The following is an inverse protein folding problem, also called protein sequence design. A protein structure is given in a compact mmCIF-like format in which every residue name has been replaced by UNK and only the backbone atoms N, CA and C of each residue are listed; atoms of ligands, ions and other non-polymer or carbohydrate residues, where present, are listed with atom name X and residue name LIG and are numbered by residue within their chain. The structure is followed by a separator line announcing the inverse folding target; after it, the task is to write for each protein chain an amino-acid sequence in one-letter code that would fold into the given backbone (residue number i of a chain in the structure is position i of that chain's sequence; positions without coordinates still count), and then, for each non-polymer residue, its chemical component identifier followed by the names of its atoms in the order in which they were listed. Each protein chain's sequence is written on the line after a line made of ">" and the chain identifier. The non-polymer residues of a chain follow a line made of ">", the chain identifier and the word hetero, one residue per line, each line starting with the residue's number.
data_IF_229718349056
#
_entry.id   IF_229718349056
#
_cell.length_a   1.000
_cell.length_b   1.000
_cell.length_c   1.000
_cell.angle_alpha   90.00
_cell.angle_beta   90.00
_cell.angle_gamma   90.00
#
_symmetry.space_group_name_H-M   'P 1'
#
loop_
_entity.id
_entity.type
_entity.pdbx_description
1 polymer ?
#
# COMPACT_ATOMS: atom_id res chain seq x y z
N UNK A 1 -8.34 39.75 91.91
CA UNK A 1 -9.18 38.22 91.12
C UNK A 1 -10.17 39.32 90.54
N UNK A 2 -10.51 39.89 89.46
CA UNK A 2 -9.19 39.38 87.89
C UNK A 2 -10.18 40.71 87.32
N UNK A 3 -8.65 41.32 86.57
CA UNK A 3 -9.44 42.66 85.78
C UNK A 3 -8.77 42.79 84.81
N UNK A 4 -7.66 41.38 84.41
CA UNK A 4 -6.58 41.70 83.33
C UNK A 4 -6.88 40.54 82.11
N UNK A 5 -7.93 39.56 82.72
CA UNK A 5 -7.73 39.08 81.17
C UNK A 5 -8.76 38.99 80.33
N UNK A 6 -9.79 40.15 80.55
CA UNK A 6 -10.83 40.82 79.48
C UNK A 6 -10.35 41.49 78.22
N UNK A 7 -8.92 42.53 78.72
CA UNK A 7 -8.68 42.94 77.95
C UNK A 7 -7.64 42.46 77.00
N UNK A 8 -7.21 41.00 76.88
CA UNK A 8 -6.42 40.10 76.38
C UNK A 8 -7.45 39.14 75.25
N UNK A 9 -8.69 38.66 75.77
CA UNK A 9 -9.58 38.26 75.45
C UNK A 9 -9.95 38.71 73.78
N UNK A 10 -10.48 40.12 74.35
CA UNK A 10 -11.12 40.99 73.39
C UNK A 10 -9.90 41.37 72.43
N UNK A 11 -8.79 41.59 72.56
CA UNK A 11 -8.14 42.23 71.98
C UNK A 11 -7.12 40.55 71.18
N UNK A 12 -7.25 39.65 71.20
CA UNK A 12 -7.38 38.65 70.88
C UNK A 12 -8.53 37.93 69.71
N UNK A 13 -9.60 38.24 69.91
CA UNK A 13 -11.09 38.48 68.99
C UNK A 13 -10.85 39.60 68.15
N UNK A 14 -10.24 40.79 68.18
CA UNK A 14 -9.96 42.00 67.22
C UNK A 14 -9.13 41.21 66.45
N UNK A 15 -7.67 40.30 66.89
CA UNK A 15 -6.72 40.00 66.30
C UNK A 15 -7.55 38.67 65.39
N UNK A 16 -8.31 37.85 65.54
CA UNK A 16 -8.97 36.55 64.69
C UNK A 16 -10.01 37.04 64.14
N UNK A 17 -10.48 38.24 63.79
CA UNK A 17 -11.62 38.34 63.21
C UNK A 17 -10.71 39.76 62.19
N UNK A 18 -9.40 40.24 62.16
CA UNK A 18 -8.71 41.06 61.02
C UNK A 18 -7.69 40.25 60.50
N UNK A 19 -7.87 38.41 60.95
CA UNK A 19 -6.91 37.82 60.25
C UNK A 19 -8.35 36.82 59.31
N UNK A 20 -9.63 36.72 59.80
CA UNK A 20 -10.74 36.13 59.27
C UNK A 20 -11.58 37.04 58.40
N UNK A 21 -11.43 38.82 58.24
CA UNK A 21 -11.19 39.58 57.49
C UNK A 21 -10.30 39.62 55.91
N UNK A 22 -9.50 39.40 56.15
CA UNK A 22 -7.93 39.33 55.17
C UNK A 22 -8.20 37.32 54.84
N UNK A 23 -8.88 36.88 55.11
CA UNK A 23 -8.83 35.41 55.13
C UNK A 23 -10.45 34.74 53.92
N UNK A 24 -11.00 36.24 54.21
CA UNK A 24 -12.48 35.68 53.60
C UNK A 24 -11.91 36.04 51.76
N UNK A 25 -11.43 36.99 51.71
CA UNK A 25 -10.78 37.22 50.02
C UNK A 25 -9.76 36.73 49.50
N UNK A 26 -9.09 35.62 49.93
CA UNK A 26 -7.98 34.53 49.21
C UNK A 26 -8.14 33.66 49.61
N UNK A 27 -8.33 32.96 48.08
CA UNK A 27 -8.05 31.73 47.66
C UNK A 27 -8.06 30.49 47.84
N UNK A 28 -9.03 29.94 48.93
CA UNK A 28 -8.82 28.41 48.95
C UNK A 28 -9.16 27.67 48.00
N UNK A 29 -7.56 26.90 47.49
CA UNK A 29 -7.60 25.70 46.76
C UNK A 29 -6.12 25.26 46.29
N UNK A 30 -5.39 26.64 45.68
CA UNK A 30 -4.65 26.23 44.51
C UNK A 30 -3.12 27.32 44.79
N UNK A 31 -3.26 28.25 45.94
CA UNK A 31 -2.52 29.00 46.29
C UNK A 31 -1.81 29.97 45.37
N UNK A 32 -2.60 30.24 44.19
CA UNK A 32 -2.02 30.87 42.85
C UNK A 32 -2.85 32.51 42.83
N UNK A 33 -2.21 33.22 42.81
CA UNK A 33 -2.81 34.63 42.65
C UNK A 33 -3.56 34.59 41.69
N UNK A 34 -4.50 35.68 41.64
CA UNK A 34 -5.46 35.77 40.53
C UNK A 34 -4.63 36.06 39.28
N UNK A 35 -3.88 36.86 39.24
CA UNK A 35 -3.04 36.66 38.15
C UNK A 35 -2.51 35.57 37.61
N UNK A 36 -1.96 34.64 38.06
CA UNK A 36 -1.09 33.53 37.65
C UNK A 36 -2.07 32.19 37.48
N UNK A 37 -3.84 32.70 38.12
CA UNK A 37 -4.59 31.87 37.92
C UNK A 37 -5.15 32.21 35.80
N UNK A 38 -5.06 33.23 35.80
CA UNK A 38 -5.68 33.40 34.16
C UNK A 38 -3.92 33.67 33.45
N UNK A 39 -3.14 33.54 34.15
CA UNK A 39 -2.03 32.63 33.16
C UNK A 39 -2.03 30.98 32.67
N UNK A 40 -2.27 30.58 34.17
CA UNK A 40 -2.56 29.12 33.78
C UNK A 40 -3.43 28.82 32.96
N UNK A 41 -4.86 29.10 33.15
CA UNK A 41 -6.19 28.90 32.52
C UNK A 41 -5.91 28.89 30.75
N UNK A 42 -5.03 30.08 30.63
CA UNK A 42 -4.38 30.50 29.22
C UNK A 42 -3.54 29.20 28.81
N UNK A 43 -2.69 28.58 29.59
CA UNK A 43 -1.89 27.80 29.38
C UNK A 43 -2.18 26.46 28.98
N UNK A 44 -3.39 25.98 29.30
CA UNK A 44 -4.19 24.87 29.72
C UNK A 44 -5.07 24.86 28.17
N UNK A 45 -5.35 26.14 28.32
CA UNK A 45 -5.73 26.29 26.65
C UNK A 45 -4.92 26.33 25.46
N UNK A 46 -3.60 26.70 25.41
CA UNK A 46 -2.96 26.36 24.70
C UNK A 46 -2.44 24.79 24.93
N UNK A 47 -1.96 24.04 25.61
CA UNK A 47 -1.78 22.74 25.59
C UNK A 47 -3.00 21.96 24.70
N UNK A 48 -4.55 22.42 25.10
CA UNK A 48 -5.27 21.58 24.20
C UNK A 48 -5.32 21.95 22.68
N UNK A 49 -5.38 22.85 22.39
CA UNK A 49 -5.52 23.43 21.17
C UNK A 49 -4.21 22.62 20.44
N UNK A 50 -2.81 22.67 21.48
CA UNK A 50 -1.86 21.77 20.25
C UNK A 50 -2.00 20.35 20.51
N UNK A 51 -2.55 19.70 21.55
CA UNK A 51 -3.09 18.12 21.39
C UNK A 51 -3.84 18.64 20.16
N UNK A 52 -5.15 19.32 19.65
CA UNK A 52 -6.05 19.22 19.22
C UNK A 52 -5.86 19.22 17.73
N UNK A 53 -4.42 20.20 17.78
CA UNK A 53 -4.03 20.43 16.16
C UNK A 53 -3.15 19.00 15.60
N UNK A 54 -2.67 18.22 16.83
CA UNK A 54 -1.62 17.30 16.83
C UNK A 54 -2.60 16.61 16.52
N UNK A 55 -4.15 15.81 17.04
CA UNK A 55 -4.74 15.19 16.62
C UNK A 55 -4.99 14.84 15.38
N UNK A 56 -5.16 16.47 14.89
CA UNK A 56 -5.46 16.61 13.53
C UNK A 56 -4.42 16.52 12.72
N UNK A 57 -3.57 16.62 13.04
CA UNK A 57 -2.40 16.39 12.16
C UNK A 57 -2.01 15.19 11.62
N UNK A 58 -2.00 14.07 13.51
CA UNK A 58 -2.30 12.47 13.31
C UNK A 58 -3.33 12.07 12.33
N UNK A 59 -4.29 12.35 12.61
CA UNK A 59 -5.90 12.43 11.83
C UNK A 59 -5.22 11.99 10.25
N UNK A 60 -5.08 13.72 9.89
CA UNK A 60 -4.59 13.76 8.49
C UNK A 60 -2.77 12.63 7.58
N UNK A 61 -2.48 12.31 8.85
CA UNK A 61 -1.17 11.29 8.40
C UNK A 61 -1.97 9.94 9.04
N UNK A 62 -2.67 9.31 9.93
CA UNK A 62 -3.53 8.58 9.68
C UNK A 62 -4.46 7.87 8.64
N UNK A 63 -5.06 8.90 8.61
CA UNK A 63 -5.23 8.43 6.80
C UNK A 63 -4.68 8.17 5.79
N UNK A 64 -3.54 7.87 5.88
CA UNK A 64 -2.16 8.13 4.83
C UNK A 64 -2.03 6.27 5.12
N UNK A 65 -2.31 5.30 6.32
CA UNK A 65 -2.57 4.01 6.10
C UNK A 65 -3.03 2.86 5.38
N UNK A 66 -4.17 3.60 5.15
CA UNK A 66 -5.64 3.30 4.10
C UNK A 66 -5.13 4.02 2.90
N UNK A 67 -3.59 4.22 2.60
CA UNK A 67 -3.79 4.45 1.37
C UNK A 67 -3.99 3.27 -0.22
N UNK A 68 -4.77 3.45 -0.44
CA UNK A 68 -5.34 2.47 -1.74
C UNK A 68 -4.29 2.38 -2.33
N UNK A 69 -3.13 1.51 -2.58
CA UNK A 69 -2.41 1.74 -3.03
C UNK A 69 -2.39 0.26 -3.96
N UNK A 70 -3.42 1.10 -5.01
CA UNK A 70 -3.93 0.39 -6.34
C UNK A 70 -2.64 -0.54 -6.91
N UNK A 71 -1.44 0.28 -7.53
CA UNK A 71 -0.27 -0.49 -7.92
C UNK A 71 0.06 -1.91 -7.50
N UNK A 72 -0.08 -2.02 -5.95
CA UNK A 72 0.50 -3.07 -5.56
C UNK A 72 -0.45 -4.39 -5.47
N UNK A 73 -2.20 -3.76 -5.67
CA UNK A 73 -2.64 -5.03 -5.67
C UNK A 73 -2.92 -5.33 -7.23
N UNK A 74 -2.93 -4.37 -8.30
CA UNK A 74 -2.80 -4.71 -9.65
C UNK A 74 -1.38 -5.50 -10.02
N UNK A 75 -0.18 -5.36 -9.35
CA UNK A 75 0.57 -6.31 -9.50
C UNK A 75 0.43 -7.66 -8.74
N UNK A 76 -0.24 -7.74 -7.79
CA UNK A 76 -0.53 -9.28 -6.89
C UNK A 76 -1.27 -10.33 -8.54
N UNK A 77 -2.83 -9.14 -8.67
CA UNK A 77 -3.14 -9.90 -9.41
C UNK A 77 -3.12 -10.21 -10.93
N UNK A 78 -1.73 -9.39 -11.32
CA UNK A 78 -1.18 -9.37 -12.70
C UNK A 78 -0.18 -10.78 -12.50
N UNK A 79 0.19 -11.00 -11.41
CA UNK A 79 0.87 -12.09 -11.25
C UNK A 79 0.39 -13.53 -11.04
N UNK A 80 -0.72 -13.48 -10.34
CA UNK A 80 -1.05 -14.97 -10.69
C UNK A 80 -1.66 -14.69 -11.50
N UNK A 81 -2.11 -13.92 -12.31
CA UNK A 81 -2.80 -14.31 -14.19
C UNK A 81 -1.85 -14.72 -14.98
N UNK A 82 -0.22 -14.22 -14.71
CA UNK A 82 0.73 -14.35 -15.23
C UNK A 82 1.53 -15.72 -14.37
N UNK A 83 1.20 -16.36 -13.65
CA UNK A 83 1.49 -17.39 -13.30
C UNK A 83 1.16 -18.86 -13.63
N UNK A 84 -0.72 -18.34 -14.06
CA UNK A 84 -1.69 -19.56 -14.34
C UNK A 84 -1.49 -19.85 -15.70
N UNK A 85 -1.18 -18.65 -16.71
CA UNK A 85 -0.87 -18.71 -17.67
C UNK A 85 0.08 -19.78 -18.29
N UNK A 86 1.19 -19.89 -17.62
CA UNK A 86 1.83 -21.19 -17.72
C UNK A 86 1.61 -22.43 -17.68
N UNK A 87 0.84 -23.10 -17.01
CA UNK A 87 -0.04 -24.34 -17.20
C UNK A 87 -1.32 -24.48 -17.94
N UNK A 88 -1.71 -23.09 -18.79
CA UNK A 88 -3.22 -23.10 -19.89
C UNK A 88 -2.34 -23.58 -21.33
N UNK A 89 -3.16 -24.03 -22.27
CA UNK A 89 -2.59 -24.32 -23.18
C UNK A 89 -2.93 -23.30 -24.29
N UNK A 90 -1.49 -23.49 -25.03
CA UNK A 90 -0.90 -21.89 -25.55
C UNK A 90 -1.17 -22.31 -27.02
N UNK A 91 -1.11 -23.63 -27.82
CA UNK A 91 -1.31 -24.09 -29.05
C UNK A 91 -2.25 -24.91 -29.34
N UNK A 92 -3.24 -24.84 -29.90
CA UNK A 92 -3.84 -25.97 -30.25
C UNK A 92 -3.76 -26.30 -31.84
N UNK A 93 -4.23 -27.46 -31.76
CA UNK A 93 -3.48 -28.73 -32.61
C UNK A 93 -4.99 -29.46 -33.37
N UNK A 94 -5.50 -29.36 -34.51
CA UNK A 94 -6.64 -30.45 -35.21
C UNK A 94 -5.52 -31.87 -34.79
N UNK A 95 -6.94 -32.77 -35.15
CA UNK A 95 -6.38 -34.58 -35.01
C UNK A 95 -5.59 -35.07 -35.72
N UNK A 96 -5.20 -34.41 -37.10
CA UNK A 96 -4.23 -34.36 -38.36
C UNK A 96 -3.01 -34.59 -37.79
N UNK A 97 -2.17 -33.60 -37.22
CA UNK A 97 -0.79 -32.56 -36.74
C UNK A 97 -0.37 -33.72 -35.95
N UNK A 98 1.19 -34.37 -36.24
CA UNK A 98 1.82 -34.92 -35.79
C UNK A 98 2.21 -34.41 -33.86
N UNK A 99 2.41 -34.75 -32.94
CA UNK A 99 2.20 -34.59 -31.59
C UNK A 99 3.75 -33.65 -31.35
N UNK A 100 4.71 -34.34 -32.25
CA UNK A 100 6.02 -33.31 -32.07
C UNK A 100 6.50 -32.17 -32.84
N UNK A 101 5.11 -31.60 -33.54
CA UNK A 101 5.08 -30.17 -34.14
C UNK A 101 4.55 -29.41 -33.20
N UNK A 102 5.22 -28.51 -32.73
CA UNK A 102 4.70 -27.69 -31.10
C UNK A 102 4.17 -28.59 -30.01
N UNK A 103 4.30 -26.97 -28.70
CA UNK A 103 3.49 -28.02 -27.46
C UNK A 103 2.64 -27.39 -27.28
N UNK A 104 1.49 -27.90 -26.13
CA UNK A 104 0.62 -27.68 -26.11
C UNK A 104 0.93 -26.61 -24.17
N UNK A 105 1.46 -26.26 -23.91
CA UNK A 105 2.12 -25.88 -22.63
C UNK A 105 3.09 -24.90 -22.68
N UNK A 106 3.65 -24.24 -22.00
CA UNK A 106 4.83 -23.73 -21.60
C UNK A 106 5.86 -24.12 -20.98
N UNK A 107 5.17 -25.21 -20.07
CA UNK A 107 6.02 -26.29 -19.26
C UNK A 107 6.51 -27.83 -20.02
N UNK A 108 5.48 -27.60 -21.53
CA UNK A 108 5.67 -28.93 -22.31
C UNK A 108 6.81 -28.37 -23.16
N UNK A 109 6.90 -27.08 -23.06
CA UNK A 109 8.05 -26.38 -24.36
C UNK A 109 9.35 -26.68 -23.85
N UNK A 110 9.64 -25.94 -22.02
CA UNK A 110 10.48 -26.29 -21.69
C UNK A 110 11.16 -27.67 -21.44
N UNK A 111 10.31 -28.50 -21.19
CA UNK A 111 10.94 -29.76 -21.00
C UNK A 111 11.47 -30.61 -22.48
N UNK A 112 11.20 -29.63 -23.44
CA UNK A 112 11.62 -30.22 -24.98
C UNK A 112 12.50 -29.58 -25.44
N UNK A 113 12.68 -28.55 -25.12
CA UNK A 113 13.58 -27.35 -25.83
C UNK A 113 14.50 -27.38 -24.59
N UNK A 114 14.24 -26.65 -23.71
CA UNK A 114 14.95 -25.95 -22.29
C UNK A 114 15.34 -25.02 -22.32
N UNK A 115 14.52 -24.19 -23.25
CA UNK A 115 14.67 -22.73 -23.40
C UNK A 115 14.00 -22.05 -21.80
N UNK A 116 14.97 -20.93 -21.63
CA UNK A 116 14.84 -20.11 -20.55
C UNK A 116 13.42 -19.23 -20.39
N UNK A 117 13.02 -18.95 -22.24
CA UNK A 117 12.02 -18.24 -22.38
C UNK A 117 10.72 -18.61 -22.30
N UNK A 118 10.29 -19.98 -22.01
CA UNK A 118 8.90 -20.87 -21.51
C UNK A 118 9.35 -20.50 -20.35
N UNK A 119 9.98 -20.06 -18.79
CA UNK A 119 9.99 -19.42 -18.08
C UNK A 119 9.36 -18.81 -17.64
N UNK A 120 9.20 -17.77 -18.60
CA UNK A 120 8.98 -16.03 -18.29
C UNK A 120 7.29 -15.92 -18.02
N UNK A 121 6.68 -16.17 -18.23
CA UNK A 121 4.96 -16.33 -17.16
C UNK A 121 5.59 -16.13 -15.96
N UNK A 122 5.74 -17.72 -15.45
CA UNK A 122 6.22 -17.77 -13.81
C UNK A 122 7.52 -17.07 -13.47
N UNK A 123 8.39 -16.58 -14.15
CA UNK A 123 9.75 -15.42 -13.55
C UNK A 123 9.15 -14.13 -13.21
N UNK A 124 8.37 -13.70 -14.24
CA UNK A 124 7.41 -12.48 -14.80
C UNK A 124 6.26 -12.27 -13.16
N UNK A 125 5.34 -13.30 -13.36
CA UNK A 125 4.53 -13.64 -12.14
C UNK A 125 4.98 -13.28 -11.37
N UNK A 126 6.00 -14.18 -10.49
CA UNK A 126 6.68 -13.97 -9.17
C UNK A 126 7.29 -12.91 -8.87
N UNK A 127 8.15 -12.22 -9.67
CA UNK A 127 8.38 -11.24 -9.73
C UNK A 127 7.71 -10.07 -9.92
N UNK A 128 6.22 -9.98 -10.43
CA UNK A 128 5.31 -8.88 -9.93
C UNK A 128 4.78 -9.24 -8.73
N UNK A 129 4.74 -10.31 -8.21
CA UNK A 129 3.98 -10.06 -6.66
C UNK A 129 5.12 -9.83 -5.77
N UNK A 130 6.52 -10.08 -6.01
CA UNK A 130 7.24 -9.20 -4.78
C UNK A 130 7.62 -7.93 -4.93
N UNK A 131 7.39 -7.03 -5.95
CA UNK A 131 7.25 -5.59 -6.81
C UNK A 131 5.92 -5.80 -6.24
N UNK A 132 5.02 -5.97 -5.80
CA UNK A 132 4.23 -5.70 -4.99
C UNK A 132 4.28 -5.43 -3.55
N UNK A 133 5.05 -6.08 -2.91
CA UNK A 133 5.53 -5.25 -1.12
C UNK A 133 6.88 -4.27 -1.68
N UNK A 134 7.36 -4.21 -2.42
CA UNK A 134 8.07 -2.92 -2.71
C UNK A 134 7.32 -1.75 -3.09
N UNK A 135 6.09 -1.78 -4.19
CA UNK A 135 5.13 -0.61 -4.62
C UNK A 135 4.68 -0.13 -3.09
N UNK A 136 4.40 -0.84 -2.96
CA UNK A 136 4.07 -0.71 -1.22
C UNK A 136 4.42 -0.08 -0.13
N UNK A 137 5.83 -0.12 -0.58
CA UNK A 137 6.41 0.55 0.39
C UNK A 137 7.31 1.84 -0.35
N UNK A 138 7.86 1.81 -1.20
CA UNK A 138 8.25 3.14 -2.41
C UNK A 138 7.58 2.82 -3.25
N UNK A 139 6.72 4.22 -3.65
CA UNK A 139 6.15 3.88 -4.83
C UNK A 139 7.02 4.03 -6.23
N UNK A 140 8.30 4.67 -6.20
CA UNK A 140 9.47 4.62 -7.32
C UNK A 140 9.45 2.93 -7.51
N UNK A 141 9.58 2.17 -6.70
CA UNK A 141 9.91 0.90 -7.11
C UNK A 141 8.97 0.28 -8.61
N UNK A 142 7.68 0.87 -8.38
CA UNK A 142 6.86 0.45 -9.51
C UNK A 142 7.08 0.36 -11.08
N UNK A 143 8.42 1.64 -11.36
CA UNK A 143 8.74 1.33 -12.30
C UNK A 143 9.34 -0.19 -12.81
N UNK A 144 9.66 -0.89 -11.87
CA UNK A 144 10.83 -1.65 -11.98
C UNK A 144 9.19 -2.80 -12.53
N UNK A 145 8.42 -2.69 -12.59
CA UNK A 145 7.18 -3.31 -13.22
C UNK A 145 7.09 -3.83 -15.04
N UNK A 146 7.86 -2.72 -15.52
CA UNK A 146 8.13 -2.57 -17.09
C UNK A 146 9.34 -3.93 -17.61
N UNK A 147 9.99 -4.83 -16.40
CA UNK A 147 11.04 -5.76 -16.18
C UNK A 147 9.58 -6.64 -16.76
N UNK A 148 8.50 -7.17 -15.94
CA UNK A 148 7.79 -8.43 -15.83
C UNK A 148 6.89 -8.39 -17.12
N UNK A 149 6.95 -7.10 -17.41
CA UNK A 149 5.44 -6.44 -18.16
C UNK A 149 6.31 -7.24 -19.81
N UNK A 150 7.63 -6.53 -20.05
CA UNK A 150 8.56 -7.08 -21.61
C UNK A 150 8.40 -8.32 -21.32
N UNK A 151 8.49 -9.20 -20.35
CA UNK A 151 8.84 -10.66 -19.88
C UNK A 151 7.97 -10.87 -20.84
N UNK A 152 6.29 -10.78 -20.13
CA UNK A 152 5.35 -11.13 -20.91
C UNK A 152 5.24 -11.00 -21.44
N UNK A 153 5.08 -9.73 -22.63
CA UNK A 153 4.93 -9.54 -23.76
C UNK A 153 5.64 -10.68 -24.81
N UNK A 154 7.02 -10.30 -24.35
CA UNK A 154 7.57 -11.50 -25.24
C UNK A 154 7.32 -12.73 -25.17
N UNK A 155 6.89 -13.66 -24.31
CA UNK A 155 6.61 -14.91 -24.10
C UNK A 155 5.31 -14.98 -24.81
N UNK A 156 4.18 -14.19 -24.90
CA UNK A 156 3.46 -14.42 -25.71
C UNK A 156 3.36 -13.93 -27.11
N UNK A 157 4.09 -13.05 -27.62
CA UNK A 157 4.61 -12.96 -28.99
C UNK A 157 5.20 -14.06 -29.13
N UNK A 158 6.07 -14.82 -28.96
CA UNK A 158 6.78 -16.29 -29.39
C UNK A 158 6.04 -17.01 -29.60
N UNK A 159 4.68 -16.88 -28.82
CA UNK A 159 3.79 -18.06 -29.70
C UNK A 159 3.30 -17.70 -30.77
N UNK A 160 3.12 -16.77 -31.19
CA UNK A 160 2.39 -15.89 -32.41
C UNK A 160 3.70 -16.30 -33.21
N UNK A 161 4.61 -15.67 -33.27
CA UNK A 161 5.75 -16.15 -34.11
C UNK A 161 6.19 -17.22 -34.38
N UNK A 162 6.01 -18.38 -33.25
CA UNK A 162 6.45 -19.76 -33.64
C UNK A 162 5.27 -20.17 -34.45
N UNK A 163 3.86 -19.99 -33.99
CA UNK A 163 2.62 -20.35 -35.02
C UNK A 163 2.74 -19.68 -36.79
N UNK A 164 3.24 -18.45 -36.49
CA UNK A 164 3.04 -17.90 -38.06
C UNK A 164 4.24 -18.48 -38.47
N UNK A 165 5.60 -18.72 -38.13
CA UNK A 165 6.92 -19.52 -38.84
C UNK A 165 6.33 -20.82 -39.20
N UNK A 166 5.61 -21.93 -38.44
CA UNK A 166 5.57 -22.67 -38.35
C UNK A 166 4.35 -22.96 -40.07
N UNK A 167 3.60 -22.17 -40.30
CA UNK A 167 2.86 -22.00 -40.97
C UNK A 167 3.25 -20.92 -42.52
N UNK A 168 4.41 -20.40 -42.46
CA UNK A 168 5.32 -20.09 -43.57
C UNK A 168 6.13 -20.79 -44.32
N UNK A 169 6.83 -21.93 -42.86
CA UNK A 169 7.69 -22.83 -43.41
C UNK A 169 7.00 -23.98 -44.18
N UNK A 170 5.83 -24.38 -43.65
CA UNK A 170 5.21 -25.26 -44.25
C UNK A 170 3.65 -24.96 -44.05
N UNK A 171 2.94 -24.66 -45.25
CA UNK A 171 1.69 -23.90 -45.66
C UNK A 171 0.53 -25.20 -45.42
N UNK A 172 1.02 -26.44 -45.17
CA UNK A 172 0.21 -27.31 -45.04
C UNK A 172 -0.56 -27.60 -43.62
N UNK A 173 -0.52 -26.69 -42.81
CA UNK A 173 -0.38 -26.85 -41.21
C UNK A 173 -0.85 -25.29 -41.03
N UNK A 174 -1.72 -24.45 -42.45
CA UNK A 174 -2.60 -23.26 -42.23
C UNK A 174 -3.74 -23.84 -41.77
N UNK A 175 -4.48 -23.58 -41.05
CA UNK A 175 -5.71 -24.12 -39.99
C UNK A 175 -5.78 -24.72 -39.51
N UNK A 176 -4.84 -25.82 -39.18
CA UNK A 176 -4.57 -26.72 -38.07
C UNK A 176 -3.71 -26.81 -37.13
N UNK A 177 -3.34 -25.25 -37.08
CA UNK A 177 -2.24 -25.31 -35.77
C UNK A 177 -2.62 -23.52 -35.90
N UNK A 178 -2.97 -23.17 -34.68
CA UNK A 178 -3.61 -21.64 -34.18
C UNK A 178 -2.67 -21.97 -32.74
N UNK A 179 -2.75 -20.25 -32.24
CA UNK A 179 -2.77 -19.65 -31.18
C UNK A 179 -3.72 -19.67 -30.32
N UNK A 180 -3.46 -20.33 -29.42
CA UNK A 180 -5.20 -19.85 -28.47
C UNK A 180 -5.00 -18.33 -27.63
N UNK A 181 -6.31 -18.40 -26.78
CA UNK A 181 -6.26 -17.19 -26.34
C UNK A 181 -5.52 -16.84 -24.94
N UNK A 182 -4.73 -17.87 -24.62
CA UNK A 182 -3.38 -17.91 -23.81
C UNK A 182 -2.26 -17.20 -23.48
N UNK A 183 -1.58 -16.78 -25.16
CA UNK A 183 -0.92 -15.52 -25.26
C UNK A 183 -1.63 -13.86 -25.08
N UNK A 184 -2.83 -14.40 -25.81
CA UNK A 184 -3.50 -12.80 -25.57
C UNK A 184 -3.71 -12.05 -24.15
N UNK A 185 -3.95 -13.43 -23.25
CA UNK A 185 -3.90 -13.28 -21.45
C UNK A 185 -2.54 -12.74 -20.98
N UNK A 186 -1.30 -13.04 -21.57
CA UNK A 186 0.04 -12.94 -21.50
C UNK A 186 -0.13 -11.21 -21.66
N UNK A 187 -0.58 -11.01 -22.98
CA UNK A 187 -0.56 -9.36 -23.15
C UNK A 187 -1.30 -8.39 -22.38
N UNK A 188 -2.28 -9.02 -21.86
CA UNK A 188 -3.37 -8.61 -20.88
C UNK A 188 -2.41 -8.47 -19.74
N UNK A 189 -1.90 -9.65 -18.92
CA UNK A 189 -1.38 -9.79 -17.94
C UNK A 189 0.10 -8.16 -18.19
N UNK A 190 1.02 -8.19 -19.33
CA UNK A 190 2.17 -7.10 -19.29
C UNK A 190 0.81 -5.66 -19.08
N UNK A 191 0.03 -5.56 -20.27
CA UNK A 191 0.01 -4.40 -20.04
C UNK A 191 -1.01 -3.67 -18.27
N UNK A 192 -1.09 -5.72 -17.61
CA UNK A 192 -1.91 -4.73 -16.11
C UNK A 192 -0.72 -4.21 -15.46
N UNK A 193 0.48 -4.66 -15.53
CA UNK A 193 1.76 -4.43 -15.21
C UNK A 193 1.98 -2.89 -15.37
N UNK A 194 1.77 -2.32 -16.83
CA UNK A 194 2.25 -1.49 -17.18
C UNK A 194 1.03 -0.09 -16.27
N UNK A 195 -0.33 -0.71 -16.44
CA UNK A 195 -1.33 -0.06 -15.61
C UNK A 195 -0.63 0.40 -13.60
N UNK A 196 -0.30 -0.44 -13.47
CA UNK A 196 0.25 -0.74 -12.37
C UNK A 196 1.11 0.91 -11.81
N UNK A 197 2.42 1.16 -13.10
CA UNK A 197 2.66 1.72 -13.42
C UNK A 197 2.18 3.49 -13.63
N UNK A 198 0.98 3.37 -14.94
CA UNK A 198 0.44 4.81 -14.41
C UNK A 198 -0.71 5.14 -13.26
N UNK A 199 -1.08 4.32 -12.77
CA UNK A 199 -1.73 4.32 -11.10
C UNK A 199 -0.69 5.05 -10.53
N UNK A 200 0.41 4.70 -10.24
CA UNK A 200 1.43 5.38 -9.48
C UNK A 200 2.11 6.85 -10.10
N UNK A 201 1.59 7.26 -11.25
CA UNK A 201 1.54 8.43 -11.47
C UNK A 201 0.36 9.24 -11.32
N UNK A 202 -0.61 8.90 -11.01
CA UNK A 202 -2.16 9.11 -10.70
C UNK A 202 -1.54 9.44 -8.97
N UNK A 203 -1.16 8.45 -8.66
CA UNK A 203 -1.45 9.19 -6.98
C UNK A 203 -0.25 10.24 -6.74
N UNK A 204 0.82 10.51 -7.57
CA UNK A 204 1.68 11.51 -7.47
C UNK A 204 1.50 13.02 -7.43
#
# INVERSE_FOLDING_TARGET
>A
MDEDSSNSEDMAEDLIDAIDDVSDEDDVGDGLTKKEREIDVSRESERQRKAQELRKQLRRRQLGILTYRWPAFVLIVGGFLAITTEFLQVIIREPGVPPEVGFNTFIDALLRSGGVIYLFPVIGGVFMIVLSYFAYKNPRATWLALIPAAMLAMAGSTVYFLVTFAVTADPTLEGLIYASPTPISMIIAAVVALLAVALKEKED
#
